data_IF_708355253705
#
_entry.id   IF_708355253705
#
_cell.length_a   1.000
_cell.length_b   1.000
_cell.length_c   1.000
_cell.angle_alpha   90.00
_cell.angle_beta   90.00
_cell.angle_gamma   90.00
#
_symmetry.space_group_name_H-M   'P 1'
#
loop_
_entity.id
_entity.type
_entity.pdbx_description
1 polymer ?
#
# COMPACT_ATOMS: atom_id res chain seq x y z
N UNK A 1 16.59 -17.76 3.78
CA UNK A 1 15.04 -17.98 2.75
C UNK A 1 14.54 -18.41 3.46
N UNK A 2 12.69 -17.72 3.63
CA UNK A 2 12.08 -18.24 3.98
C UNK A 2 11.52 -19.77 3.49
N UNK A 3 11.04 -20.82 4.35
CA UNK A 3 10.38 -21.83 3.46
C UNK A 3 9.14 -21.59 2.23
N UNK A 4 8.53 -20.75 2.87
CA UNK A 4 7.15 -20.45 1.75
C UNK A 4 7.54 -19.73 0.72
N UNK A 5 8.64 -18.45 0.72
CA UNK A 5 9.22 -18.82 -0.83
C UNK A 5 9.69 -19.83 -1.45
N UNK A 6 10.16 -20.50 -1.08
CA UNK A 6 10.44 -22.02 -1.73
C UNK A 6 9.04 -22.46 -2.11
N UNK A 7 8.55 -22.85 -1.35
CA UNK A 7 7.03 -23.14 -1.52
C UNK A 7 6.72 -23.04 -2.65
N UNK A 8 6.11 -21.22 -2.75
CA UNK A 8 5.72 -20.72 -3.81
C UNK A 8 6.39 -20.63 -5.03
N UNK A 9 7.96 -20.88 -5.27
CA UNK A 9 8.47 -21.25 -6.46
C UNK A 9 8.21 -22.33 -6.49
N UNK A 10 8.66 -23.39 -5.59
CA UNK A 10 8.49 -24.77 -6.52
C UNK A 10 6.83 -25.15 -7.09
N UNK A 11 5.75 -24.10 -6.64
CA UNK A 11 4.53 -23.81 -7.13
C UNK A 11 4.29 -23.75 -8.55
N UNK A 12 5.50 -22.19 -8.36
CA UNK A 12 5.03 -21.65 -9.95
C UNK A 12 5.96 -22.90 -10.99
N UNK A 13 6.77 -22.82 -10.60
CA UNK A 13 7.85 -23.84 -11.60
C UNK A 13 7.52 -24.97 -12.17
N UNK A 14 6.78 -25.65 -10.99
CA UNK A 14 5.89 -26.79 -11.22
C UNK A 14 4.71 -26.44 -12.26
N UNK A 15 3.64 -25.51 -11.85
CA UNK A 15 2.56 -24.80 -12.86
C UNK A 15 3.62 -24.08 -14.41
N UNK A 16 4.76 -23.54 -14.28
CA UNK A 16 5.47 -23.04 -15.81
C UNK A 16 5.27 -24.82 -16.33
N UNK A 17 6.08 -25.63 -15.96
CA UNK A 17 6.28 -26.72 -16.70
C UNK A 17 5.31 -27.48 -17.53
N UNK A 18 3.73 -27.08 -16.66
CA UNK A 18 2.72 -28.18 -17.26
C UNK A 18 2.35 -27.47 -18.61
N UNK A 19 2.44 -26.12 -18.53
CA UNK A 19 2.00 -25.11 -19.85
C UNK A 19 3.04 -25.00 -20.76
N UNK A 20 4.51 -25.50 -20.52
CA UNK A 20 5.67 -25.70 -20.94
C UNK A 20 5.07 -26.58 -22.54
N UNK A 21 4.14 -27.15 -22.25
CA UNK A 21 3.71 -28.71 -23.43
C UNK A 21 2.98 -28.01 -24.35
N UNK A 22 2.46 -26.81 -24.11
CA UNK A 22 1.47 -25.51 -25.00
C UNK A 22 2.30 -24.37 -25.62
N UNK A 23 3.38 -24.05 -24.66
CA UNK A 23 4.13 -22.99 -25.28
C UNK A 23 5.19 -23.24 -25.16
N UNK A 24 6.14 -23.32 -26.39
CA UNK A 24 7.31 -23.20 -26.14
C UNK A 24 8.52 -22.17 -25.46
N UNK A 25 8.44 -22.55 -24.33
CA UNK A 25 9.11 -21.97 -23.36
C UNK A 25 10.10 -23.14 -22.77
N UNK A 26 11.41 -23.20 -23.40
CA UNK A 26 12.21 -24.13 -23.38
C UNK A 26 12.50 -24.46 -21.64
N UNK A 27 12.84 -25.57 -21.28
CA UNK A 27 13.06 -26.18 -19.58
C UNK A 27 14.56 -24.84 -19.32
N UNK A 28 15.77 -25.09 -19.86
CA UNK A 28 16.39 -23.85 -19.91
C UNK A 28 16.09 -22.68 -18.93
N UNK A 29 15.10 -22.07 -19.73
CA UNK A 29 14.61 -20.92 -19.45
C UNK A 29 13.67 -20.89 -17.64
N UNK A 30 13.21 -21.90 -18.03
CA UNK A 30 12.23 -22.13 -16.43
C UNK A 30 13.24 -22.48 -15.56
N UNK A 31 14.33 -23.29 -16.08
CA UNK A 31 14.99 -23.70 -14.69
C UNK A 31 16.35 -22.34 -14.34
N UNK A 32 16.74 -21.35 -15.36
CA UNK A 32 17.05 -20.07 -15.04
C UNK A 32 16.34 -19.22 -14.26
N UNK A 33 15.28 -19.31 -14.48
CA UNK A 33 14.26 -18.30 -13.75
C UNK A 33 13.77 -18.68 -12.57
N UNK A 34 14.23 -19.86 -12.16
CA UNK A 34 14.34 -20.39 -10.95
C UNK A 34 15.11 -19.99 -9.91
N UNK A 35 16.46 -20.09 -10.43
CA UNK A 35 17.72 -19.92 -9.96
C UNK A 35 18.01 -18.36 -9.71
N UNK A 36 17.44 -17.84 -10.99
CA UNK A 36 17.74 -16.28 -10.69
C UNK A 36 16.98 -15.49 -9.43
N UNK A 37 15.54 -16.23 -9.38
CA UNK A 37 14.41 -15.98 -8.10
C UNK A 37 15.40 -16.07 -7.04
N UNK A 38 15.85 -17.32 -7.05
CA UNK A 38 16.31 -17.59 -5.07
C UNK A 38 17.74 -17.29 -5.08
N UNK A 39 18.32 -16.82 -5.90
CA UNK A 39 19.27 -15.98 -5.68
C UNK A 39 18.99 -14.04 -5.21
N UNK A 40 18.39 -13.69 -5.98
CA UNK A 40 17.52 -12.44 -5.89
C UNK A 40 17.27 -12.34 -4.48
N UNK A 41 16.19 -13.19 -4.05
CA UNK A 41 15.42 -13.70 -2.97
C UNK A 41 16.60 -13.61 -1.33
N UNK A 42 17.75 -14.24 -2.00
CA UNK A 42 18.55 -14.60 -1.17
C UNK A 42 19.42 -13.47 -0.83
N UNK A 43 19.93 -12.72 -1.83
CA UNK A 43 20.15 -11.35 -1.73
C UNK A 43 19.87 -10.34 -0.87
N UNK A 44 18.20 -10.23 -1.32
CA UNK A 44 17.34 -9.18 -0.55
C UNK A 44 17.54 -9.68 1.06
N UNK A 45 17.32 -10.53 1.17
CA UNK A 45 17.00 -10.70 2.53
C UNK A 45 18.30 -11.26 3.39
N UNK A 46 19.31 -11.10 3.19
CA UNK A 46 20.83 -11.17 3.09
C UNK A 46 21.72 -9.50 3.14
N UNK A 47 21.02 -8.38 2.27
CA UNK A 47 21.11 -7.24 2.42
C UNK A 47 21.18 -6.76 3.79
N UNK A 48 22.25 -6.01 3.92
CA UNK A 48 22.16 -5.22 5.59
C UNK A 48 21.41 -3.73 5.88
N UNK A 49 20.81 -4.44 6.56
CA UNK A 49 19.46 -3.45 6.44
C UNK A 49 20.25 -1.97 7.09
N UNK A 50 20.11 -1.12 6.52
CA UNK A 50 20.91 0.33 6.76
C UNK A 50 19.52 1.00 7.51
N UNK A 51 18.75 1.05 8.93
CA UNK A 51 17.57 1.66 9.21
C UNK A 51 18.00 2.77 9.64
N UNK A 52 19.52 3.12 8.92
CA UNK A 52 19.84 4.58 9.02
C UNK A 52 19.25 5.52 8.20
N UNK A 53 19.51 5.11 6.91
CA UNK A 53 18.68 5.77 5.68
C UNK A 53 17.32 5.72 5.55
N UNK A 54 16.35 4.41 6.41
CA UNK A 54 14.75 4.94 6.73
C UNK A 54 14.45 6.13 7.67
N UNK A 55 15.43 6.20 8.64
CA UNK A 55 15.10 7.12 9.55
C UNK A 55 15.13 8.47 9.21
N UNK A 56 16.47 8.53 8.50
CA UNK A 56 16.41 9.98 7.62
C UNK A 56 15.63 10.65 6.61
N UNK A 57 14.52 9.49 5.58
CA UNK A 57 13.61 9.76 5.06
C UNK A 57 12.49 9.90 5.23
N UNK A 58 11.96 9.28 6.63
CA UNK A 58 10.95 9.52 7.39
C UNK A 58 10.84 10.84 7.87
N UNK A 59 12.24 11.15 8.13
CA UNK A 59 11.70 12.64 8.81
C UNK A 59 11.74 13.69 8.14
N UNK A 60 11.21 13.27 6.35
CA UNK A 60 11.08 14.53 5.37
C UNK A 60 9.62 14.47 4.95
N UNK A 61 8.82 12.77 4.85
CA UNK A 61 7.75 12.59 4.76
C UNK A 61 7.22 12.67 5.55
N UNK A 62 6.63 14.04 6.58
CA UNK A 62 5.35 13.61 7.28
C UNK A 62 4.52 13.40 6.90
N UNK A 63 3.59 12.22 7.46
CA UNK A 63 2.21 11.94 7.43
C UNK A 63 1.33 13.32 7.04
N UNK A 64 0.98 13.48 5.62
CA UNK A 64 0.20 14.73 5.45
C UNK A 64 -1.35 14.51 6.02
N UNK A 65 -1.82 14.52 7.37
CA UNK A 65 -3.16 14.44 7.68
C UNK A 65 -3.74 15.39 6.37
N UNK A 66 -5.34 14.59 6.03
CA UNK A 66 -6.18 15.57 5.60
C UNK A 66 -6.56 16.73 6.54
N UNK A 67 -6.06 17.97 5.89
CA UNK A 67 -6.58 19.30 7.06
C UNK A 67 -7.92 19.02 7.34
N UNK A 68 -8.63 18.70 8.25
CA UNK A 68 -10.42 19.19 8.53
C UNK A 68 -10.25 20.59 8.58
N UNK A 69 -10.87 21.43 7.50
CA UNK A 69 -11.78 22.29 7.53
C UNK A 69 -12.65 22.43 8.56
N UNK A 70 -12.04 23.24 9.85
CA UNK A 70 -12.31 23.77 10.65
C UNK A 70 -13.57 24.79 10.88
N UNK A 71 -14.70 24.38 10.94
CA UNK A 71 -16.16 25.07 11.18
C UNK A 71 -15.71 26.07 12.42
N UNK A 72 -15.41 27.24 11.90
CA UNK A 72 -15.52 28.45 12.58
C UNK A 72 -17.20 28.75 13.41
N UNK A 73 -16.97 29.45 14.55
CA UNK A 73 -18.25 29.60 14.91
C UNK A 73 -19.19 30.52 14.33
N UNK A 74 -20.43 30.07 14.42
CA UNK A 74 -21.47 30.86 14.02
C UNK A 74 -21.49 32.82 14.35
N UNK A 75 -21.14 33.25 13.85
CA UNK A 75 -21.21 34.69 14.16
C UNK A 75 -22.99 35.30 13.74
N UNK A 76 -23.73 35.51 14.82
CA UNK A 76 -25.08 36.37 14.53
C UNK A 76 -24.76 37.65 13.90
N UNK A 77 -25.59 37.81 12.75
CA UNK A 77 -25.99 39.04 12.11
C UNK A 77 -27.43 38.71 11.21
N UNK A 78 -28.59 39.83 11.80
CA UNK A 78 -29.73 39.93 11.33
C UNK A 78 -30.02 40.93 10.09
N UNK A 79 -30.71 41.11 9.37
CA UNK A 79 -31.80 41.51 8.70
C UNK A 79 -32.67 40.92 7.76
N UNK A 80 -33.49 41.14 7.87
CA UNK A 80 -34.87 41.28 6.91
C UNK A 80 -34.35 42.48 5.77
N UNK A 81 -35.04 42.81 4.65
CA UNK A 81 -36.19 42.37 4.06
C UNK A 81 -36.16 41.87 2.59
N UNK A 82 -37.53 41.57 1.79
CA UNK A 82 -37.95 41.67 0.78
C UNK A 82 -37.03 42.45 -0.37
N UNK A 83 -36.96 41.95 -1.69
CA UNK A 83 -37.39 41.96 -3.10
C UNK A 83 -37.07 41.51 -4.30
N UNK A 84 -37.90 40.93 -4.86
CA UNK A 84 -37.48 40.13 -5.98
C UNK A 84 -36.73 40.24 -7.01
N UNK A 85 -35.45 40.05 -8.17
CA UNK A 85 -35.76 39.92 -9.74
C UNK A 85 -34.04 39.29 -9.51
N UNK A 86 -34.52 38.34 -10.30
CA UNK A 86 -33.41 37.58 -11.77
C UNK A 86 -32.49 36.49 -11.82
N UNK A 87 -32.64 35.03 -12.50
CA UNK A 87 -31.77 34.18 -12.16
C UNK A 87 -30.45 34.29 -13.09
N UNK A 88 -29.17 34.05 -13.21
CA UNK A 88 -28.70 33.77 -14.54
C UNK A 88 -27.06 34.24 -13.64
N UNK A 89 -26.09 32.66 -14.10
CA UNK A 89 -24.51 33.16 -14.68
C UNK A 89 -23.69 33.33 -13.54
N UNK A 90 -22.80 31.96 -13.15
CA UNK A 90 -21.82 32.02 -13.28
C UNK A 90 -21.40 30.62 -12.82
N UNK A 91 -20.67 29.55 -14.02
CA UNK A 91 -19.64 29.47 -14.15
C UNK A 91 -18.93 27.93 -13.83
N UNK A 92 -18.83 27.31 -14.50
CA UNK A 92 -17.79 26.11 -14.41
C UNK A 92 -16.68 26.29 -13.35
N UNK A 93 -16.80 24.91 -12.79
CA UNK A 93 -15.98 24.49 -11.37
C UNK A 93 -15.59 23.12 -12.18
N UNK A 94 -14.02 23.19 -12.98
CA UNK A 94 -14.10 21.59 -13.68
C UNK A 94 -13.28 21.24 -12.31
N UNK A 95 -13.86 19.91 -12.00
CA UNK A 95 -13.12 18.89 -10.63
C UNK A 95 -12.18 17.81 -11.76
N UNK A 96 -10.73 18.08 -11.63
CA UNK A 96 -10.06 17.84 -12.12
C UNK A 96 -9.23 16.94 -11.02
N UNK A 97 -9.96 15.81 -9.99
CA UNK A 97 -9.60 15.01 -8.92
C UNK A 97 -9.16 13.63 -9.81
N UNK A 98 -8.25 13.75 -10.53
CA UNK A 98 -7.20 12.68 -10.94
C UNK A 98 -6.32 12.41 -9.29
N UNK A 99 -6.80 11.53 -8.38
CA UNK A 99 -5.99 10.46 -7.78
C UNK A 99 -5.65 9.98 -8.21
N UNK A 100 -4.18 9.91 -9.08
CA UNK A 100 -3.67 8.73 -9.46
C UNK A 100 -2.62 8.25 -8.11
N UNK A 101 -2.76 7.79 -7.23
CA UNK A 101 -1.78 7.44 -6.10
C UNK A 101 -1.73 6.32 -5.75
N UNK A 102 -2.32 4.70 -5.99
CA UNK A 102 -2.10 3.95 -5.60
C UNK A 102 -1.11 3.19 -5.69
N UNK A 103 -0.57 3.57 -7.24
CA UNK A 103 0.26 2.92 -7.50
C UNK A 103 1.66 3.02 -6.93
N UNK A 104 2.02 3.95 -6.42
CA UNK A 104 3.19 4.37 -5.91
C UNK A 104 3.74 3.92 -4.54
N UNK A 105 2.76 3.23 -3.89
CA UNK A 105 3.49 2.50 -3.02
C UNK A 105 3.80 1.27 -2.78
N UNK A 106 3.76 0.63 -3.74
CA UNK A 106 4.10 -0.86 -4.55
C UNK A 106 6.22 -0.47 -4.87
N UNK A 107 6.95 -0.42 -4.65
CA UNK A 107 8.26 -0.69 -4.83
C UNK A 107 8.81 0.50 -5.98
N UNK A 108 9.23 1.33 -5.62
CA UNK A 108 10.00 2.79 -6.07
C UNK A 108 11.05 2.18 -5.71
N UNK A 109 11.93 1.64 -7.04
CA UNK A 109 13.38 1.26 -7.13
C UNK A 109 14.48 2.53 -6.36
N UNK A 110 14.60 1.49 -4.88
CA UNK A 110 15.32 2.18 -4.36
C UNK A 110 14.57 2.44 -2.30
N UNK A 111 13.05 2.27 -2.47
CA UNK A 111 12.57 2.60 -1.06
C UNK A 111 12.21 1.04 -0.98
N UNK A 112 12.86 0.09 0.20
CA UNK A 112 12.25 -0.46 0.75
C UNK A 112 11.44 -0.22 2.10
N UNK A 113 10.21 1.00 1.75
CA UNK A 113 9.10 0.73 2.32
C UNK A 113 8.82 -0.46 3.43
N UNK A 114 8.59 0.27 4.60
CA UNK A 114 8.03 -0.82 5.42
C UNK A 114 6.54 -0.91 5.16
N UNK A 115 6.25 -2.08 4.67
CA UNK A 115 4.86 -2.60 3.68
C UNK A 115 3.72 -4.00 4.23
N UNK A 116 3.19 -3.99 4.12
CA UNK A 116 1.86 -4.71 4.70
C UNK A 116 0.92 -5.07 3.65
N UNK A 117 1.14 -6.35 2.83
CA UNK A 117 0.35 -6.80 2.16
C UNK A 117 -0.78 -8.06 2.86
N UNK A 118 -1.80 -7.52 3.01
CA UNK A 118 -2.46 -8.66 3.47
C UNK A 118 -4.68 -8.68 2.67
N UNK A 119 -4.95 -9.28 3.17
CA UNK A 119 -6.70 -8.91 3.31
C UNK A 119 -7.34 -8.64 5.00
N UNK A 120 -8.66 -7.68 4.08
CA UNK A 120 -8.77 -7.13 5.42
C UNK A 120 -10.34 -7.79 5.81
N UNK A 121 -10.57 -8.27 7.42
CA UNK A 121 -11.52 -9.24 7.69
C UNK A 121 -12.60 -8.19 8.26
N UNK A 122 -11.76 -6.88 8.44
CA UNK A 122 -13.03 -6.21 9.91
C UNK A 122 -12.18 -5.01 9.90
N UNK A 123 -12.82 -3.42 9.60
CA UNK A 123 -12.17 -2.74 10.37
C UNK A 123 -13.40 -2.03 10.44
N UNK A 124 -13.63 -1.45 12.42
CA UNK A 124 -14.28 -0.66 13.05
C UNK A 124 -13.26 0.58 13.53
N UNK A 125 -14.12 1.87 13.92
CA UNK A 125 -14.08 2.65 13.87
C UNK A 125 -14.82 3.52 15.26
N UNK A 126 -14.30 3.71 16.63
CA UNK A 126 -14.89 4.41 17.57
C UNK A 126 -13.95 5.10 18.45
N UNK A 127 -14.50 6.71 18.75
CA UNK A 127 -13.68 7.98 18.54
C UNK A 127 -12.57 8.02 18.64
N UNK A 128 -12.35 7.97 17.48
CA UNK A 128 -10.69 8.31 16.70
C UNK A 128 -9.93 6.78 17.27
N UNK A 129 -10.38 5.62 17.57
CA UNK A 129 -9.63 4.46 17.90
C UNK A 129 -10.48 3.24 16.71
N UNK A 130 -9.09 3.13 15.70
CA UNK A 130 -9.39 1.86 14.71
C UNK A 130 -8.71 0.38 15.35
N UNK A 131 -10.05 -0.33 15.47
CA UNK A 131 -9.69 -2.20 15.29
C UNK A 131 -9.58 -2.64 14.03
N UNK A 132 -8.33 -3.08 13.40
CA UNK A 132 -8.47 -3.36 12.55
C UNK A 132 -7.79 -4.95 12.06
N UNK A 133 -9.13 -6.43 11.72
CA UNK A 133 -8.64 -7.26 11.88
C UNK A 133 -8.29 -7.67 10.30
N UNK A 134 -7.30 -8.95 10.24
CA UNK A 134 -6.11 -8.78 9.06
C UNK A 134 -6.32 -10.80 8.80
N UNK A 135 -6.31 -10.99 7.36
CA UNK A 135 -5.99 -12.25 7.17
C UNK A 135 -4.75 -12.42 5.96
N UNK A 136 -3.65 -13.66 6.09
CA UNK A 136 -3.31 -13.78 4.62
C UNK A 136 -2.53 -12.60 4.00
N UNK A 137 -1.38 -12.44 5.38
CA UNK A 137 -0.44 -11.70 4.68
C UNK A 137 0.50 -11.80 5.04
N UNK A 138 1.79 -10.79 4.62
CA UNK A 138 3.14 -10.57 4.23
C UNK A 138 3.83 -8.97 4.44
N UNK A 139 4.90 -9.10 5.64
CA UNK A 139 4.76 -7.86 6.20
C UNK A 139 6.27 -7.69 5.93
N UNK A 140 6.62 -6.59 5.18
CA UNK A 140 8.55 -6.44 5.19
C UNK A 140 8.67 -5.42 6.21
N UNK A 141 9.71 -5.51 6.89
CA UNK A 141 10.49 -4.00 8.01
C UNK A 141 11.99 -3.96 7.80
N UNK A 142 12.06 -3.47 6.87
CA UNK A 142 13.52 -3.12 5.93
C UNK A 142 13.58 -4.37 5.14
N UNK A 143 14.73 -5.59 5.67
CA UNK A 143 14.97 -6.79 4.74
C UNK A 143 14.53 -7.13 5.38
N UNK A 144 13.32 -7.63 6.68
CA UNK A 144 12.94 -8.82 6.96
C UNK A 144 11.26 -8.81 6.85
N UNK A 145 11.17 -10.28 6.24
CA UNK A 145 9.98 -10.54 5.82
C UNK A 145 8.82 -11.55 6.85
N UNK A 146 7.75 -11.12 7.07
CA UNK A 146 7.26 -11.65 8.04
C UNK A 146 5.78 -12.47 7.63
N UNK A 147 5.36 -13.85 7.43
CA UNK A 147 4.06 -14.25 7.17
C UNK A 147 3.26 -14.29 8.16
N UNK A 148 1.68 -13.84 8.02
CA UNK A 148 1.20 -14.18 9.24
C UNK A 148 -0.07 -14.82 8.34
N UNK A 149 -0.89 -15.69 9.15
CA UNK A 149 -2.16 -16.47 8.78
C UNK A 149 -3.11 -14.82 9.21
N UNK A 150 -3.48 -14.56 10.63
CA UNK A 150 -4.42 -13.57 11.32
C UNK A 150 -3.32 -12.34 12.00
N UNK A 151 -3.94 -11.22 11.93
CA UNK A 151 -2.99 -10.23 13.15
C UNK A 151 -4.06 -8.89 13.02
N UNK A 152 -3.97 -8.50 14.00
CA UNK A 152 -4.58 -7.72 14.94
C UNK A 152 -3.89 -6.09 15.03
N UNK A 153 -4.58 -5.05 14.38
CA UNK A 153 -4.07 -3.87 14.73
C UNK A 153 -4.93 -2.46 15.50
N UNK A 154 -4.41 -1.97 16.17
CA UNK A 154 -5.23 -1.10 17.13
C UNK A 154 -4.48 0.22 16.77
N UNK A 155 -5.52 1.25 16.31
CA UNK A 155 -4.54 2.16 15.85
C UNK A 155 -5.30 3.91 16.40
N UNK A 156 -4.63 5.20 17.01
CA UNK A 156 -5.60 6.06 17.45
C UNK A 156 -4.92 7.13 16.03
N UNK A 157 -6.16 7.78 15.56
CA UNK A 157 -5.88 8.83 14.66
C UNK A 157 -6.24 10.01 15.43
#
# INVERSE_FOLDING_TARGET
>A
MLKIYEDIINEVISRLEQVEDEVSIGKSAIHELRNEWRERLIEYTQSEWDGERMRRRDGEQGYHGYERLSEGPAHAFGGKPTTAKDPGMFEDYGSSDVSSGDSEIIGTKGSTGNCMVCLYVKVNMSKGKWKCTFKQGFISIGNIDFVFNSAQGELEW
#
